data_IF_056623848965
#
_entry.id   IF_056623848965
#
_cell.length_a   1.000
_cell.length_b   1.000
_cell.length_c   1.000
_cell.angle_alpha   90.00
_cell.angle_beta   90.00
_cell.angle_gamma   90.00
#
_symmetry.space_group_name_H-M   'P 1'
#
loop_
_entity.id
_entity.type
_entity.pdbx_description
1 polymer ?
#
# COMPACT_ATOMS: atom_id res chain seq x y z
N UNK A 1 4.10 14.60 -20.10
CA UNK A 1 4.43 14.35 -18.64
C UNK A 1 5.92 15.75 -18.26
N UNK A 2 5.51 16.41 -17.16
CA UNK A 2 7.03 17.54 -16.88
C UNK A 2 8.37 16.23 -16.48
N UNK A 3 9.31 16.80 -16.58
CA UNK A 3 10.52 16.01 -15.96
C UNK A 3 10.70 15.80 -14.75
N UNK A 4 9.90 16.45 -13.34
CA UNK A 4 10.11 16.79 -12.69
C UNK A 4 8.64 15.98 -11.67
N UNK A 5 7.69 15.38 -12.44
CA UNK A 5 6.58 14.49 -11.76
C UNK A 5 7.29 13.03 -12.64
N UNK A 6 8.04 12.96 -13.60
CA UNK A 6 8.74 11.71 -13.67
C UNK A 6 9.44 11.43 -12.67
N UNK A 7 10.51 12.14 -12.38
CA UNK A 7 11.77 12.34 -11.59
C UNK A 7 11.31 11.85 -9.92
N UNK A 8 9.60 12.62 -9.49
CA UNK A 8 8.77 11.94 -8.26
C UNK A 8 8.46 10.58 -8.70
N UNK A 9 7.37 10.02 -9.73
CA UNK A 9 7.31 9.15 -10.02
C UNK A 9 8.05 7.44 -9.77
N UNK A 10 9.32 8.03 -10.34
CA UNK A 10 10.66 7.37 -10.36
C UNK A 10 10.86 6.64 -8.92
N UNK A 11 11.26 7.69 -7.98
CA UNK A 11 11.45 7.49 -6.62
C UNK A 11 10.45 6.86 -6.33
N UNK A 12 9.03 6.79 -5.95
CA UNK A 12 8.06 6.47 -5.76
C UNK A 12 8.08 4.67 -6.14
N UNK A 13 8.09 4.36 -7.20
CA UNK A 13 7.94 3.19 -7.71
C UNK A 13 9.31 2.37 -7.23
N UNK A 14 10.72 3.22 -6.90
CA UNK A 14 11.74 2.32 -6.92
C UNK A 14 11.38 2.47 -5.26
N UNK A 15 10.79 2.98 -4.50
CA UNK A 15 10.07 2.89 -2.99
C UNK A 15 9.17 2.09 -2.95
N UNK A 16 8.73 1.39 -3.81
CA UNK A 16 7.63 0.04 -3.24
C UNK A 16 8.64 -1.01 -3.69
N UNK A 17 9.41 -0.87 -4.82
CA UNK A 17 10.25 -2.25 -5.36
C UNK A 17 10.78 -2.62 -4.33
N UNK A 18 11.60 -1.75 -3.39
CA UNK A 18 12.55 -1.82 -2.42
C UNK A 18 11.52 -2.38 -1.34
N UNK A 19 10.36 -1.89 -0.98
CA UNK A 19 9.69 -2.20 0.05
C UNK A 19 8.84 -4.07 -0.15
N UNK A 20 8.99 -4.20 -1.30
CA UNK A 20 8.36 -5.67 -1.94
C UNK A 20 9.62 -6.59 -2.07
N UNK A 21 10.83 -6.04 -1.48
CA UNK A 21 11.89 -6.81 -1.19
C UNK A 21 12.44 -7.24 -0.61
N UNK A 22 11.58 -6.75 0.38
CA UNK A 22 12.05 -6.56 2.15
C UNK A 22 11.91 -8.51 2.78
N UNK A 23 13.02 -8.83 3.29
CA UNK A 23 13.02 -10.13 3.91
C UNK A 23 11.97 -10.61 4.99
N UNK A 24 10.66 -11.10 4.89
CA UNK A 24 9.79 -11.00 5.70
C UNK A 24 10.11 -11.94 6.60
N UNK A 25 10.31 -11.67 8.01
CA UNK A 25 10.30 -11.76 9.44
C UNK A 25 9.89 -13.60 9.63
N UNK A 26 10.68 -14.33 9.84
CA UNK A 26 10.91 -15.84 10.41
C UNK A 26 10.07 -15.93 11.85
N UNK A 27 8.53 -15.84 11.52
CA UNK A 27 8.10 -16.35 12.58
C UNK A 27 8.23 -17.39 12.80
N UNK A 28 8.71 -18.02 14.29
CA UNK A 28 8.61 -19.11 14.68
C UNK A 28 7.27 -20.01 14.82
N UNK A 29 7.27 -21.37 14.41
CA UNK A 29 6.26 -22.24 14.48
C UNK A 29 5.39 -22.24 15.92
N UNK A 30 3.99 -21.79 16.13
CA UNK A 30 3.37 -21.54 16.99
C UNK A 30 3.72 -20.09 17.95
N UNK A 31 4.66 -18.98 17.49
CA UNK A 31 5.11 -17.93 17.67
C UNK A 31 3.79 -16.89 17.25
N UNK A 32 4.03 -15.57 18.13
CA UNK A 32 2.53 -14.80 17.26
C UNK A 32 3.50 -13.43 16.42
N UNK A 33 3.76 -13.43 15.60
CA UNK A 33 4.82 -12.48 14.41
C UNK A 33 3.67 -10.90 14.95
N UNK A 34 4.27 -10.25 14.56
CA UNK A 34 3.56 -8.30 14.37
C UNK A 34 2.74 -8.49 13.80
N UNK A 35 1.66 -8.04 13.84
CA UNK A 35 0.27 -8.08 13.33
C UNK A 35 0.00 -6.32 12.62
N UNK A 36 -0.98 -6.46 11.89
CA UNK A 36 -1.24 -4.71 11.14
C UNK A 36 -2.54 -4.43 11.20
N UNK A 37 -3.35 -4.05 12.25
CA UNK A 37 -4.65 -3.56 12.59
C UNK A 37 -5.22 -3.07 10.96
N UNK A 38 -5.97 -3.14 10.77
CA UNK A 38 -6.85 -2.65 9.13
C UNK A 38 -8.33 -1.61 10.08
N UNK A 39 -8.00 -0.32 9.41
CA UNK A 39 -8.80 0.46 9.89
C UNK A 39 -9.81 1.14 7.93
N UNK A 40 -11.07 0.93 8.15
CA UNK A 40 -11.41 1.27 6.68
C UNK A 40 -11.81 2.59 6.86
N UNK A 41 -11.52 3.47 5.69
CA UNK A 41 -12.07 4.81 5.58
C UNK A 41 -12.85 4.70 4.24
N UNK A 42 -13.67 5.59 4.18
CA UNK A 42 -15.22 5.34 3.29
C UNK A 42 -14.26 6.08 2.29
N UNK A 43 -14.88 5.36 0.68
CA UNK A 43 -14.27 5.77 -0.02
C UNK A 43 -15.47 6.79 -0.89
N UNK A 44 -15.00 8.52 -1.18
CA UNK A 44 -15.84 9.21 -1.52
C UNK A 44 -16.55 8.55 -3.14
N UNK A 45 -16.15 7.42 -4.05
CA UNK A 45 -16.76 7.22 -5.50
C UNK A 45 -17.41 6.14 -4.68
N UNK A 46 -16.87 5.15 -4.17
CA UNK A 46 -17.59 3.97 -3.91
C UNK A 46 -18.65 3.63 -2.36
N UNK A 47 -18.86 5.23 -2.08
CA UNK A 47 -19.54 5.13 -0.88
C UNK A 47 -19.43 4.35 0.72
N UNK A 48 -20.11 4.00 1.46
CA UNK A 48 -19.82 3.44 2.78
C UNK A 48 -19.91 2.14 2.34
N UNK A 49 -18.74 1.61 1.85
CA UNK A 49 -18.82 -0.42 1.80
C UNK A 49 -17.51 -0.72 3.07
N UNK A 50 -18.15 -0.86 3.80
CA UNK A 50 -16.40 -0.43 5.10
C UNK A 50 -16.19 -2.02 5.19
N UNK A 51 -15.37 -3.05 6.81
CA UNK A 51 -15.01 -4.30 6.54
C UNK A 51 -16.68 -5.29 6.20
N UNK A 52 -17.53 -5.37 6.31
CA UNK A 52 -18.47 -5.71 6.09
C UNK A 52 -19.14 -5.41 3.99
N UNK A 53 -18.47 -6.56 3.05
CA UNK A 53 -19.04 -6.88 2.18
C UNK A 53 -20.70 -6.77 1.97
N UNK A 54 -20.88 -6.66 0.61
CA UNK A 54 -22.18 -7.37 0.83
C UNK A 54 -23.35 -8.03 1.58
N UNK A 55 -23.76 -8.52 2.48
CA UNK A 55 -24.24 -9.26 2.70
C UNK A 55 -24.03 -9.67 4.50
N UNK A 56 -22.87 -8.70 4.56
CA UNK A 56 -22.34 -8.48 6.04
C UNK A 56 -21.08 -9.31 6.56
N UNK A 57 -20.27 -9.83 5.51
CA UNK A 57 -19.24 -10.76 6.01
C UNK A 57 -17.98 -10.06 6.11
N UNK A 58 -17.03 -10.12 7.17
CA UNK A 58 -15.83 -9.69 7.25
C UNK A 58 -15.13 -10.18 6.13
N UNK A 59 -14.23 -9.12 5.90
CA UNK A 59 -13.00 -9.48 4.58
C UNK A 59 -12.23 -10.53 4.95
N UNK A 60 -12.00 -11.84 4.62
CA UNK A 60 -11.08 -12.51 4.83
C UNK A 60 -9.62 -11.96 4.45
N UNK A 61 -8.56 -11.86 5.08
CA UNK A 61 -7.18 -11.59 5.27
C UNK A 61 -6.51 -12.62 5.46
N UNK A 62 -5.28 -12.72 4.62
CA UNK A 62 -3.69 -13.34 4.74
C UNK A 62 -3.48 -12.90 6.08
N UNK A 63 -2.58 -13.35 6.91
CA UNK A 63 -1.45 -13.00 7.79
C UNK A 63 -0.97 -11.92 6.70
N UNK A 64 -0.17 -10.82 7.65
CA UNK A 64 -0.38 -10.40 8.76
C UNK A 64 -1.58 -9.34 9.63
N UNK A 65 -2.79 -9.34 8.37
CA UNK A 65 -3.69 -8.27 9.28
C UNK A 65 -4.10 -9.23 10.05
N UNK A 66 -5.31 -8.28 10.61
CA UNK A 66 -6.05 -8.55 11.55
C UNK A 66 -6.92 -7.49 11.60
N UNK A 67 -8.61 -7.65 11.77
CA UNK A 67 -9.77 -6.79 11.95
C UNK A 67 -10.07 -6.74 13.54
N UNK A 68 -9.21 -7.27 14.09
CA UNK A 68 -9.64 -7.20 15.95
C UNK A 68 -8.70 -6.46 16.67
N UNK A 69 -9.74 -4.92 17.13
CA UNK A 69 -8.86 -3.86 17.78
C UNK A 69 -8.52 -4.53 18.82
N UNK A 70 -8.66 -5.75 19.71
CA UNK A 70 -8.59 -5.82 21.29
C UNK A 70 -6.81 -6.07 21.51
N UNK A 71 -6.07 -6.18 20.28
CA UNK A 71 -4.75 -6.36 20.51
C UNK A 71 -4.13 -5.21 19.75
N UNK A 72 -2.22 -5.00 20.61
CA UNK A 72 -1.81 -3.63 20.88
C UNK A 72 -1.35 -3.99 18.78
N UNK A 73 -1.08 -3.01 18.52
CA UNK A 73 -0.16 -3.24 16.95
C UNK A 73 -0.38 -2.14 15.97
N UNK A 74 0.26 -1.59 15.28
CA UNK A 74 0.30 -0.75 13.92
C UNK A 74 -1.03 -0.43 13.24
N UNK A 75 -1.35 0.15 12.82
CA UNK A 75 -2.98 0.93 12.31
C UNK A 75 -2.86 0.98 10.70
N UNK A 76 -2.98 0.41 10.02
CA UNK A 76 -3.20 0.76 8.95
C UNK A 76 -5.25 1.31 8.32
N UNK A 77 -4.66 2.37 7.75
CA UNK A 77 -5.96 3.25 7.29
C UNK A 77 -6.02 2.87 5.91
N UNK A 78 -7.03 2.42 5.39
CA UNK A 78 -7.14 2.16 4.17
C UNK A 78 -8.72 2.59 3.29
N UNK A 79 -8.61 2.48 2.01
CA UNK A 79 -10.30 2.69 1.58
C UNK A 79 -10.78 1.43 1.77
N UNK A 80 -12.36 1.17 2.14
CA UNK A 80 -12.77 0.10 2.39
C UNK A 80 -12.72 -0.65 0.78
N UNK A 81 -13.08 0.09 -0.27
CA UNK A 81 -12.62 -0.70 -1.43
C UNK A 81 -11.57 -0.86 -2.31
N UNK A 82 -10.25 -0.70 -1.16
CA UNK A 82 -8.77 -1.05 -1.89
C UNK A 82 -8.71 -2.38 -1.43
N UNK A 83 -7.40 -2.83 -1.60
CA UNK A 83 -6.77 -4.06 -1.40
C UNK A 83 -4.96 -4.04 -1.83
N UNK A 84 -4.84 -4.56 -0.62
CA UNK A 84 -2.77 -4.20 -0.66
C UNK A 84 -2.47 -6.10 -0.32
N UNK A 85 -1.45 -6.15 -0.75
CA UNK A 85 -0.91 -7.86 -0.63
C UNK A 85 -0.29 -7.84 0.99
N UNK A 86 -0.08 -8.82 1.56
CA UNK A 86 0.69 -9.25 2.66
C UNK A 86 2.58 -8.47 3.09
N UNK A 87 2.74 -8.59 0.98
CA UNK A 87 4.14 -8.37 1.26
C UNK A 87 4.14 -6.60 1.04
N UNK A 88 3.14 -6.00 1.31
CA UNK A 88 3.27 -4.45 1.20
C UNK A 88 3.49 -4.25 2.45
N UNK A 89 2.81 -4.61 3.41
CA UNK A 89 2.88 -4.31 4.49
C UNK A 89 3.80 -4.85 5.81
N UNK A 90 5.15 -5.30 5.23
CA UNK A 90 6.00 -5.63 5.39
C UNK A 90 7.14 -4.33 6.23
N UNK A 91 6.62 -3.47 5.55
CA UNK A 91 8.02 -2.54 5.85
C UNK A 91 7.78 -2.03 7.36
N UNK A 92 5.76 -2.20 7.08
CA UNK A 92 4.94 -1.34 9.03
C UNK A 92 6.07 -2.60 9.74
N UNK A 93 5.62 -3.56 9.84
CA UNK A 93 5.49 -4.87 10.17
C UNK A 93 7.22 -4.63 11.23
N UNK A 94 8.41 -4.74 9.75
CA UNK A 94 10.09 -4.68 10.16
C UNK A 94 9.97 -3.53 10.74
N UNK A 95 9.62 -1.95 10.59
CA UNK A 95 9.79 -0.94 11.26
C UNK A 95 8.88 -1.20 12.91
N UNK A 96 8.09 -1.29 12.62
CA UNK A 96 7.28 -1.84 14.41
C UNK A 96 8.13 -2.74 15.31
N UNK A 97 8.75 -3.65 14.75
CA UNK A 97 9.26 -4.63 15.11
C UNK A 97 10.73 -4.00 15.76
N UNK A 98 11.32 -2.96 14.76
CA UNK A 98 12.43 -2.27 15.59
C UNK A 98 12.65 -1.05 16.29
N UNK A 99 11.33 -0.99 16.13
CA UNK A 99 11.30 0.70 16.84
C UNK A 99 9.99 0.92 17.71
N UNK A 100 9.71 0.65 19.08
CA UNK A 100 8.86 0.36 20.07
C UNK A 100 7.72 1.82 19.52
N UNK A 101 8.16 2.82 19.42
CA UNK A 101 7.72 4.24 19.39
C UNK A 101 6.81 3.60 18.42
N UNK A 102 6.75 2.80 17.28
CA UNK A 102 5.91 2.67 16.15
C UNK A 102 4.81 1.47 16.42
N UNK A 103 5.08 0.70 17.38
CA UNK A 103 3.84 -0.48 17.71
C UNK A 103 2.72 -0.11 17.73
N UNK A 104 2.00 1.13 18.03
CA UNK A 104 1.08 1.59 17.78
C UNK A 104 0.50 2.73 16.97
N UNK A 105 1.75 2.53 15.90
CA UNK A 105 1.73 4.22 15.32
C UNK A 105 0.62 4.02 13.96
N UNK A 106 0.10 4.78 13.64
CA UNK A 106 -0.94 4.87 12.55
C UNK A 106 -0.15 5.29 11.04
N UNK A 107 -0.55 4.28 10.18
CA UNK A 107 -0.11 4.47 8.82
C UNK A 107 -1.15 4.65 7.84
N UNK A 108 -1.05 5.04 6.27
CA UNK A 108 -2.07 5.23 5.16
C UNK A 108 -1.39 4.37 4.38
N UNK A 109 -2.32 4.03 3.15
CA UNK A 109 -2.30 3.58 1.89
C UNK A 109 -2.12 4.95 1.13
N UNK A 110 -1.43 4.81 -0.13
CA UNK A 110 -1.50 5.71 -0.81
C UNK A 110 -2.96 6.42 -1.38
N UNK A 111 -4.10 5.73 -1.21
CA UNK A 111 -5.69 6.11 -1.41
C UNK A 111 -6.08 7.40 -0.62
N UNK A 112 -5.12 6.76 0.88
CA UNK A 112 -6.22 7.32 1.81
C UNK A 112 -5.19 8.90 1.69
N UNK A 113 -3.83 9.16 1.60
CA UNK A 113 -3.43 10.08 1.01
C UNK A 113 -3.74 10.98 0.23
N UNK A 114 -3.91 10.31 -1.11
CA UNK A 114 -4.40 11.24 -1.99
C UNK A 114 -5.29 11.73 -1.83
N UNK A 115 -6.53 10.91 -1.10
CA UNK A 115 -7.15 11.95 -0.94
C UNK A 115 -7.50 13.09 -0.15
N UNK A 116 -6.34 13.06 0.73
CA UNK A 116 -6.08 14.15 1.34
C UNK A 116 -5.23 15.69 0.53
N UNK A 117 -4.32 15.15 -0.28
CA UNK A 117 -3.95 15.76 -0.61
C UNK A 117 -4.16 16.06 -2.78
N UNK A 118 -5.00 15.30 -3.56
CA UNK A 118 -5.32 15.67 -4.97
C UNK A 118 -6.01 16.89 -5.25
N UNK A 119 -6.20 17.60 -4.06
CA UNK A 119 -6.99 19.04 -4.31
C UNK A 119 -6.15 20.05 -4.54
N UNK A 120 -4.61 19.71 -4.23
CA UNK A 120 -3.36 20.73 -4.63
C UNK A 120 -3.05 20.77 -6.20
N UNK A 121 -3.54 19.84 -6.73
CA UNK A 121 -3.23 19.36 -8.66
C UNK A 121 -2.28 18.53 -8.58
N UNK A 122 -1.92 17.66 -9.77
CA UNK A 122 -0.92 16.42 -9.57
C UNK A 122 0.09 16.87 -9.35
N UNK A 123 0.94 17.73 -9.66
CA UNK A 123 2.62 17.79 -9.39
C UNK A 123 2.82 17.94 -7.77
N UNK A 124 1.91 19.34 -7.01
CA UNK A 124 2.10 18.90 -5.53
C UNK A 124 1.33 18.14 -5.05
N UNK A 125 0.45 17.19 -5.60
CA UNK A 125 -0.09 16.58 -5.17
C UNK A 125 1.39 15.01 -5.06
N UNK A 126 1.37 15.16 -5.82
CA UNK A 126 2.94 13.91 -6.05
C UNK A 126 3.81 14.46 -5.32
N UNK A 127 4.09 15.58 -5.10
CA UNK A 127 5.46 15.86 -4.34
C UNK A 127 4.64 15.47 -2.77
N UNK A 128 3.81 16.37 -2.05
CA UNK A 128 3.50 16.18 -0.97
C UNK A 128 3.38 14.30 -0.85
N UNK A 129 2.64 13.59 -1.62
CA UNK A 129 2.63 11.86 -1.50
C UNK A 129 4.07 11.35 -1.29
N UNK A 130 5.31 12.36 -2.13
CA UNK A 130 6.56 11.64 -2.32
C UNK A 130 7.31 12.00 -0.83
N UNK A 131 6.92 12.45 -0.21
CA UNK A 131 7.21 13.22 1.05
C UNK A 131 6.44 12.44 2.49
N UNK A 132 5.04 12.22 1.72
CA UNK A 132 4.97 11.01 2.66
C UNK A 132 4.95 9.48 2.63
N UNK A 133 5.81 9.06 1.81
CA UNK A 133 6.26 7.88 1.84
C UNK A 133 8.05 7.69 2.27
N UNK A 134 8.41 8.87 2.36
CA UNK A 134 9.86 8.69 2.65
C UNK A 134 9.44 8.81 4.71
N UNK A 135 9.98 7.69 5.16
CA UNK A 135 9.59 7.27 6.63
C UNK A 135 10.86 7.83 7.27
N UNK A 136 12.12 7.81 6.78
CA UNK A 136 13.39 8.40 7.34
C UNK A 136 13.41 9.97 7.54
N UNK A 137 12.23 10.72 6.98
CA UNK A 137 11.82 11.89 7.47
C UNK A 137 10.31 11.92 8.28
N UNK A 138 9.99 11.02 8.74
CA UNK A 138 8.61 10.72 9.64
C UNK A 138 7.39 10.52 8.96
N UNK A 139 7.23 9.86 7.40
CA UNK A 139 6.60 9.35 6.44
C UNK A 139 6.09 8.29 7.24
N UNK A 140 4.31 7.99 7.22
CA UNK A 140 3.34 7.16 7.73
C UNK A 140 2.57 6.69 6.38
N UNK A 141 2.72 6.98 5.16
CA UNK A 141 2.07 6.77 3.62
C UNK A 141 3.16 5.08 3.30
N UNK A 142 2.44 4.11 3.12
CA UNK A 142 3.17 2.64 2.76
C UNK A 142 3.25 2.85 1.23
N UNK A 143 4.36 3.06 1.09
CA UNK A 143 4.36 3.24 -0.42
C UNK A 143 4.44 1.86 -1.13
N UNK A 144 3.09 1.76 -1.37
CA UNK A 144 2.39 0.37 -2.11
C UNK A 144 0.98 0.98 -2.86
N UNK A 145 1.48 0.31 -4.08
CA UNK A 145 -0.12 0.41 -4.85
C UNK A 145 -0.71 -1.04 -4.54
N UNK A 146 -2.18 -0.34 -4.97
CA UNK A 146 -3.34 -0.94 -4.10
C UNK A 146 -4.30 -1.20 -5.50
N UNK A 147 -5.04 -2.26 -5.32
CA UNK A 147 -5.60 -3.17 -5.95
C UNK A 147 -7.54 -2.50 -5.38
N UNK A 148 -8.45 -2.78 -6.61
CA UNK A 148 -10.32 -2.57 -6.44
C UNK A 148 -10.17 -4.46 -5.54
N UNK A 149 -10.93 -3.80 -4.96
CA UNK A 149 -11.60 -4.99 -4.03
C UNK A 149 -13.31 -5.31 -4.04
N UNK A 150 -13.07 -6.34 -4.82
CA UNK A 150 -14.76 -6.30 -5.14
C UNK A 150 -15.17 -7.95 -4.24
N UNK A 151 -15.55 -7.74 -2.89
CA UNK A 151 -16.00 -9.30 -2.90
C UNK A 151 -17.11 -9.90 -2.97
N UNK A 152 -16.96 -11.11 -3.70
CA UNK A 152 -18.02 -12.04 -4.34
C UNK A 152 -17.52 -11.83 -5.73
N UNK A 153 -16.95 -10.97 -6.27
CA UNK A 153 -16.66 -11.06 -7.84
C UNK A 153 -15.97 -12.44 -8.34
N UNK A 154 -16.80 -12.74 -9.35
CA UNK A 154 -16.47 -14.16 -10.60
C UNK A 154 -14.74 -13.42 -10.41
N UNK A 155 -14.48 -14.85 -10.81
CA UNK A 155 -13.25 -14.98 -11.18
C UNK A 155 -12.19 -13.63 -12.55
N UNK A 156 -13.60 -13.82 -13.25
CA UNK A 156 -12.74 -13.14 -14.59
C UNK A 156 -12.86 -11.72 -14.36
N UNK A 157 -14.01 -11.16 -13.25
CA UNK A 157 -14.13 -9.70 -13.01
C UNK A 157 -12.63 -9.73 -11.74
N UNK A 158 -12.42 -10.42 -10.83
CA UNK A 158 -11.43 -10.54 -10.08
C UNK A 158 -9.84 -10.02 -10.64
N UNK A 159 -9.98 -10.75 -11.69
CA UNK A 159 -8.27 -10.85 -12.62
C UNK A 159 -8.39 -9.19 -13.56
N UNK A 160 -9.33 -8.98 -13.88
CA UNK A 160 -9.04 -7.54 -14.11
C UNK A 160 -9.14 -6.45 -13.05
N UNK A 161 -9.22 -6.83 -12.43
CA UNK A 161 -9.59 -5.77 -11.55
C UNK A 161 -7.97 -5.75 -10.32
N UNK A 162 -7.27 -7.02 -10.18
CA UNK A 162 -6.53 -7.52 -9.44
C UNK A 162 -4.78 -6.42 -10.12
N UNK A 163 -5.07 -5.69 -11.18
CA UNK A 163 -4.02 -5.20 -11.51
C UNK A 163 -3.79 -3.63 -10.63
N UNK A 164 -2.72 -3.62 -10.28
CA UNK A 164 -1.78 -2.26 -9.03
C UNK A 164 -2.35 -0.99 -9.63
N UNK A 165 -3.01 -0.08 -8.71
CA UNK A 165 -2.95 1.16 -9.03
C UNK A 165 -1.99 2.08 -8.55
N UNK A 166 -1.53 2.97 -9.00
CA UNK A 166 -0.39 3.55 -8.63
C UNK A 166 -0.44 4.41 -7.31
N UNK A 167 -1.26 5.74 -7.00
CA UNK A 167 -2.22 6.27 -6.41
C UNK A 167 -3.56 6.02 -5.34
N UNK A 168 -4.51 5.16 -6.38
CA UNK A 168 -5.55 4.90 -5.95
C UNK A 168 -6.46 4.04 -6.91
N UNK A 169 -6.96 3.07 -6.27
CA UNK A 169 -8.35 2.47 -7.46
C UNK A 169 -9.30 2.92 -7.87
N UNK A 170 -9.31 4.46 -7.88
CA UNK A 170 -10.41 5.31 -7.79
C UNK A 170 -10.27 6.40 -8.37
N UNK A 171 -8.53 7.19 -8.47
CA UNK A 171 -7.99 8.12 -8.91
C UNK A 171 -7.76 8.19 -10.64
N UNK A 172 -8.72 8.96 -10.95
CA UNK A 172 -7.97 9.40 -12.89
C UNK A 172 -7.03 9.63 -12.75
N UNK A 173 -5.57 8.63 -12.56
CA UNK A 173 -4.35 9.04 -12.85
C UNK A 173 -4.20 8.93 -14.35
N UNK A 174 -3.59 9.91 -14.90
CA UNK A 174 -3.46 9.97 -16.55
C UNK A 174 -2.83 8.37 -16.97
N UNK A 175 -3.44 7.64 -17.36
CA UNK A 175 -2.94 6.31 -18.17
C UNK A 175 -1.46 6.47 -18.24
N UNK A 176 -0.86 7.57 -19.00
CA UNK A 176 0.61 7.53 -18.81
C UNK A 176 1.67 7.47 -17.56
N UNK A 177 0.81 7.83 -16.69
CA UNK A 177 1.50 8.00 -15.49
C UNK A 177 1.40 6.55 -14.67
N UNK A 178 0.75 5.61 -14.96
CA UNK A 178 0.49 4.38 -14.36
C UNK A 178 1.33 3.62 -14.92
N UNK A 179 1.41 3.76 -16.61
CA UNK A 179 1.98 2.71 -17.00
C UNK A 179 3.51 3.53 -17.03
N UNK A 180 4.20 4.72 -17.02
CA UNK A 180 5.42 4.46 -16.52
C UNK A 180 6.02 4.49 -15.24
N UNK A 181 4.84 4.26 -14.03
CA UNK A 181 5.31 4.10 -12.69
C UNK A 181 5.52 2.60 -12.98
N UNK A 182 4.56 1.96 -13.65
CA UNK A 182 5.11 0.04 -13.57
C UNK A 182 6.02 0.01 -14.20
N UNK A 183 6.58 0.50 -15.37
CA UNK A 183 7.81 0.14 -15.94
C UNK A 183 8.82 0.42 -15.10
N UNK A 184 9.00 1.83 -14.21
CA UNK A 184 10.11 2.28 -13.00
C UNK A 184 10.11 0.64 -12.08
N UNK A 185 9.21 0.85 -11.49
CA UNK A 185 8.96 -0.28 -10.55
C UNK A 185 9.59 -1.33 -10.92
N UNK A 186 9.50 -2.41 -12.22
CA UNK A 186 9.54 -3.50 -12.82
C UNK A 186 11.25 -3.48 -13.29
N UNK A 187 11.57 -2.27 -13.66
CA UNK A 187 12.75 -1.94 -13.57
C UNK A 187 13.93 -2.32 -12.37
N UNK A 188 13.57 -1.23 -11.65
CA UNK A 188 14.06 -1.58 -10.22
C UNK A 188 13.81 -2.66 -9.59
N UNK A 189 13.02 -3.85 -9.55
CA UNK A 189 12.75 -4.90 -8.94
C UNK A 189 13.79 -5.68 -9.87
N UNK A 190 14.22 -5.99 -11.12
CA UNK A 190 14.73 -6.57 -12.07
C UNK A 190 16.55 -6.18 -11.80
N UNK A 191 16.73 -4.86 -11.35
CA UNK A 191 17.95 -4.15 -11.22
C UNK A 191 18.60 -4.98 -10.08
N UNK A 192 17.61 -4.65 -8.47
CA UNK A 192 18.02 -5.00 -7.41
C UNK A 192 17.91 -6.54 -6.78
N UNK A 193 17.78 -7.71 -8.53
CA UNK A 193 18.04 -8.69 -8.01
C UNK A 193 19.07 -9.17 -8.62
N UNK A 194 19.76 -8.48 -9.94
CA UNK A 194 20.67 -8.87 -10.68
C UNK A 194 21.95 -8.45 -9.69
N UNK A 195 21.79 -7.51 -8.45
CA UNK A 195 22.56 -7.13 -7.38
C UNK A 195 23.30 -8.47 -6.46
N UNK A 196 22.06 -9.41 -6.04
CA UNK A 196 22.10 -10.09 -5.42
C UNK A 196 23.11 -10.90 -5.32
N UNK A 197 23.74 -11.05 -4.36
CA UNK A 197 25.23 -12.14 -4.89
C UNK A 197 24.68 -13.52 -5.23
N UNK A 198 24.83 -14.29 -6.46
CA UNK A 198 24.36 -15.67 -6.66
C UNK A 198 25.23 -16.62 -5.56
N UNK A 199 24.19 -17.06 -4.57
CA UNK A 199 24.99 -18.13 -4.15
C UNK A 199 24.78 -19.47 -4.46
#
# INVERSE_FOLDING_TARGET
MRPETTAVVARMARREAAAGLLTAPRVEFGERGTTVLVQFVPCPECGPRGPLGPGGQRRAWSPPFRDDPAEPGPVLHMLACEAVTARAVLLIVLTAERTPALANAEFTTRAVTWLEVAHLGLDKALEAMDTAETWATGGRTLPASTRRHHPGAAWETYRRDLVPSFLSPHADVPAELELYYEQERRAAVLKAEDLKPKI
#
